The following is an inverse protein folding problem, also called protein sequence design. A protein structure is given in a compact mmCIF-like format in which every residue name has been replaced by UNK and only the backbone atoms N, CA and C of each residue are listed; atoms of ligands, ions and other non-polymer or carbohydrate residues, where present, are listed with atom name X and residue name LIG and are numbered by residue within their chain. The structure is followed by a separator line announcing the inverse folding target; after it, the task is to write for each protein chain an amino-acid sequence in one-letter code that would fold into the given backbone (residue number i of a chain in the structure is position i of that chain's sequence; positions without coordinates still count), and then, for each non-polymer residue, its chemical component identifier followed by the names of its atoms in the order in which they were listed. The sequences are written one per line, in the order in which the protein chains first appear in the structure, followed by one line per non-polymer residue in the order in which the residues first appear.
data_IF_811336550397
#
_entry.id   IF_811336550397
#
_cell.length_a   1.000
_cell.length_b   1.000
_cell.length_c   1.000
_cell.angle_alpha   90.00
_cell.angle_beta   90.00
_cell.angle_gamma   90.00
#
_symmetry.space_group_name_H-M   'P 1'
#
loop_
_entity.id
_entity.type
_entity.pdbx_description
1 polymer ?
#
# COMPACT_ATOMS: atom_id res chain seq x y z
N UNK A 1 -19.33 15.08 54.92
CA UNK A 1 -21.02 15.02 53.47
C UNK A 1 -21.11 16.54 53.33
N UNK A 2 -21.37 17.34 52.34
CA UNK A 2 -21.72 16.08 50.21
C UNK A 2 -21.25 16.87 49.49
N UNK A 3 -20.10 18.23 49.35
CA UNK A 3 -19.60 18.54 48.51
C UNK A 3 -18.94 17.20 47.46
N UNK A 4 -17.88 16.88 47.72
CA UNK A 4 -16.87 15.71 46.93
C UNK A 4 -17.55 14.68 46.16
N UNK A 5 -18.60 14.46 46.36
CA UNK A 5 -19.30 13.06 45.55
C UNK A 5 -20.32 13.92 44.33
N UNK A 6 -20.31 15.36 44.01
CA UNK A 6 -21.15 15.61 43.01
C UNK A 6 -20.09 15.85 41.80
N UNK A 7 -18.90 16.06 42.19
CA UNK A 7 -18.16 16.35 40.79
C UNK A 7 -17.43 15.07 40.03
N UNK A 8 -17.46 14.12 40.57
CA UNK A 8 -17.47 12.73 39.83
C UNK A 8 -17.77 12.47 38.76
N UNK A 9 -18.43 12.50 38.60
CA UNK A 9 -19.72 12.23 37.48
C UNK A 9 -19.39 13.46 36.15
N UNK A 10 -19.29 14.63 36.70
CA UNK A 10 -19.06 15.43 35.46
C UNK A 10 -17.32 15.45 34.79
N UNK A 11 -16.33 15.10 35.65
CA UNK A 11 -14.85 15.21 35.45
C UNK A 11 -14.66 14.05 34.82
N UNK A 12 -15.22 12.67 34.80
CA UNK A 12 -14.79 11.82 33.68
C UNK A 12 -15.70 12.24 32.22
N UNK A 13 -17.00 12.61 31.73
CA UNK A 13 -16.83 12.88 30.38
C UNK A 13 -15.93 13.86 30.09
N UNK A 14 -15.52 15.21 30.65
CA UNK A 14 -14.71 16.13 30.09
C UNK A 14 -13.07 16.20 30.30
N UNK A 15 -12.73 14.66 30.89
CA UNK A 15 -11.55 13.98 30.72
C UNK A 15 -11.65 13.08 29.59
N UNK A 16 -12.49 12.71 29.08
CA UNK A 16 -12.65 11.89 27.74
C UNK A 16 -12.72 12.67 26.50
N UNK A 17 -14.11 13.71 26.69
CA UNK A 17 -13.71 14.96 25.72
C UNK A 17 -12.52 15.70 25.45
N UNK A 18 -11.61 15.97 26.53
CA UNK A 18 -10.25 16.81 26.11
C UNK A 18 -9.60 15.27 25.51
N UNK A 19 -9.45 14.11 26.09
CA UNK A 19 -8.67 13.77 25.35
C UNK A 19 -8.96 13.00 24.24
N UNK A 20 -9.98 13.22 23.56
CA UNK A 20 -10.61 12.75 22.17
C UNK A 20 -9.99 14.25 21.50
N UNK A 21 -9.81 15.39 22.08
CA UNK A 21 -9.81 16.63 21.48
C UNK A 21 -8.62 16.90 21.40
N UNK A 22 -7.37 16.24 22.29
CA UNK A 22 -5.83 16.35 21.79
C UNK A 22 -5.38 15.14 21.20
N UNK A 23 -6.13 13.71 20.87
CA UNK A 23 -5.70 12.98 20.14
C UNK A 23 -6.06 13.12 18.28
N UNK A 24 -6.27 14.76 18.02
CA UNK A 24 -6.67 14.86 16.74
C UNK A 24 -5.33 15.12 16.19
N UNK A 25 -3.96 15.07 16.95
CA UNK A 25 -2.60 15.19 16.37
C UNK A 25 -1.89 14.19 15.65
N UNK A 26 -2.64 12.72 15.16
CA UNK A 26 -1.54 11.92 14.76
C UNK A 26 -0.98 12.82 13.14
N UNK A 27 0.02 13.26 13.27
CA UNK A 27 0.85 13.66 11.73
C UNK A 27 1.10 12.15 11.00
N UNK A 28 0.36 12.47 9.82
CA UNK A 28 0.49 11.05 9.30
C UNK A 28 1.96 11.79 8.37
N UNK A 29 2.31 10.13 8.39
CA UNK A 29 4.20 10.52 7.37
C UNK A 29 4.12 11.60 6.09
N UNK A 30 5.16 12.08 6.93
CA UNK A 30 5.90 13.55 6.22
C UNK A 30 5.83 13.73 4.18
N UNK A 31 5.60 12.29 4.04
CA UNK A 31 5.43 12.61 2.60
C UNK A 31 4.16 12.65 1.77
N UNK A 32 3.85 12.98 0.48
CA UNK A 32 2.84 12.94 -0.01
C UNK A 32 1.64 11.89 -0.09
N UNK A 33 0.58 12.30 0.46
CA UNK A 33 -0.65 11.26 0.22
C UNK A 33 -0.30 10.17 -1.41
N UNK A 34 -0.35 8.66 -0.98
CA UNK A 34 0.11 7.83 -2.01
C UNK A 34 -1.22 8.21 -3.37
N UNK A 35 -0.64 8.05 -4.65
CA UNK A 35 -1.64 7.82 -5.77
C UNK A 35 -2.27 6.71 -5.93
N UNK A 36 -1.77 5.27 -5.41
CA UNK A 36 -1.56 4.42 -5.73
C UNK A 36 -1.08 3.65 -4.50
N UNK A 37 -1.76 2.60 -3.80
CA UNK A 37 -1.13 1.83 -2.63
C UNK A 37 -2.09 0.28 -2.53
N UNK A 38 -1.29 -1.07 -2.56
CA UNK A 38 -1.50 -1.99 -2.54
C UNK A 38 -1.15 -2.54 -1.22
N UNK A 39 -2.12 -3.57 -0.39
CA UNK A 39 -1.05 -4.06 0.40
C UNK A 39 -1.87 -5.43 -0.08
N UNK A 40 -0.87 -6.10 0.18
CA UNK A 40 -0.86 -7.73 -0.57
C UNK A 40 -1.03 -8.33 0.80
N UNK A 41 -1.90 -8.79 1.03
CA UNK A 41 -2.67 -9.32 2.28
C UNK A 41 -3.65 -10.76 1.45
N UNK A 42 -3.83 -11.63 1.89
CA UNK A 42 -4.74 -12.53 1.28
C UNK A 42 -6.33 -12.02 1.66
N UNK A 43 -6.71 -11.57 2.80
CA UNK A 43 -8.07 -10.94 2.62
C UNK A 43 -8.69 -9.64 1.29
N UNK A 44 -7.44 -9.14 0.83
CA UNK A 44 -7.18 -8.24 -0.12
C UNK A 44 -7.99 -8.90 -1.40
N UNK A 45 -7.58 -10.26 -1.42
CA UNK A 45 -7.44 -10.71 -2.81
C UNK A 45 -9.33 -11.05 -2.85
N UNK A 46 -9.91 -10.56 -4.18
CA UNK A 46 -11.61 -11.10 -4.43
C UNK A 46 -11.13 -11.93 -5.96
N UNK A 47 -11.34 -13.23 -5.97
CA UNK A 47 -11.40 -14.00 -7.54
C UNK A 47 -9.93 -14.15 -7.44
N UNK A 48 -9.27 -13.58 -8.72
CA UNK A 48 -8.21 -12.87 -9.19
C UNK A 48 -7.83 -11.63 -8.99
N UNK A 49 -9.04 -10.72 -8.40
CA UNK A 49 -8.26 -9.47 -8.69
C UNK A 49 -7.82 -8.91 -6.73
N UNK A 50 -6.65 -8.73 -6.69
CA UNK A 50 -5.97 -7.92 -5.66
C UNK A 50 -6.66 -6.63 -5.57
N UNK A 51 -7.48 -6.07 -4.89
CA UNK A 51 -8.39 -4.95 -4.17
C UNK A 51 -7.43 -4.30 -3.84
N UNK A 52 -6.89 -2.57 -4.06
CA UNK A 52 -6.33 -1.61 -4.10
C UNK A 52 -7.10 -0.80 -3.16
N UNK A 53 -6.37 -0.40 -1.99
CA UNK A 53 -6.53 0.36 -0.81
C UNK A 53 -6.21 1.94 -1.54
N UNK A 54 -6.02 2.24 -2.65
CA UNK A 54 -6.12 3.30 -3.54
C UNK A 54 -5.52 3.14 -4.57
N UNK A 55 -6.34 3.64 -5.75
CA UNK A 55 -5.71 3.41 -7.13
C UNK A 55 -6.16 2.43 -7.92
N UNK A 56 -5.66 1.56 -8.59
CA UNK A 56 -6.37 0.21 -9.55
C UNK A 56 -5.90 -0.76 -8.92
N UNK A 57 -7.34 -1.91 -9.14
CA UNK A 57 -6.94 -3.19 -8.40
C UNK A 57 -6.13 -3.87 -9.26
N UNK A 58 -5.13 -5.25 -8.94
CA UNK A 58 -4.71 -5.82 -9.56
C UNK A 58 -5.26 -6.81 -10.12
N UNK A 59 -4.66 -7.39 -11.33
CA UNK A 59 -5.65 -8.44 -12.11
C UNK A 59 -4.20 -9.63 -11.46
N UNK A 60 -4.60 -10.19 -10.54
CA UNK A 60 -3.12 -11.65 -10.18
C UNK A 60 -3.28 -12.59 -11.52
N UNK A 61 -2.38 -13.35 -11.94
CA UNK A 61 -2.10 -14.32 -12.67
C UNK A 61 -1.46 -15.65 -12.00
N UNK A 62 -1.22 -16.94 -12.14
CA UNK A 62 -0.56 -17.87 -11.57
C UNK A 62 -0.52 -18.13 -10.44
N UNK A 63 0.21 -19.57 -9.62
CA UNK A 63 0.26 -19.62 -8.45
C UNK A 63 0.05 -18.39 -7.80
N UNK A 64 -0.55 -17.77 -6.74
CA UNK A 64 -0.60 -17.22 -5.45
C UNK A 64 -0.35 -17.67 -4.34
N UNK A 65 0.45 -16.84 -3.75
CA UNK A 65 1.58 -17.94 -2.52
C UNK A 65 1.45 -16.52 -1.54
N UNK A 66 1.33 -16.68 -0.05
CA UNK A 66 1.53 -15.61 0.71
C UNK A 66 2.72 -15.94 1.65
N UNK A 67 3.63 -14.87 1.79
CA UNK A 67 4.69 -15.28 3.33
C UNK A 67 3.54 -14.41 4.55
N UNK A 68 3.95 -14.96 5.66
CA UNK A 68 3.31 -14.00 7.04
C UNK A 68 4.69 -14.13 7.72
N UNK A 69 5.01 -13.01 8.59
CA UNK A 69 6.26 -12.82 9.60
C UNK A 69 5.73 -11.61 10.11
N UNK A 70 6.46 -11.15 11.37
CA UNK A 70 6.23 -9.94 12.46
C UNK A 70 5.82 -9.06 11.34
N UNK A 71 6.31 -8.50 10.55
CA UNK A 71 5.86 -7.36 10.24
C UNK A 71 4.39 -7.48 9.08
N UNK A 72 4.06 -8.92 8.73
CA UNK A 72 2.28 -9.05 8.48
C UNK A 72 2.66 -10.04 7.14
N UNK A 73 2.07 -9.51 6.10
CA UNK A 73 1.61 -10.71 5.20
C UNK A 73 2.68 -9.93 3.82
N UNK A 74 3.06 -10.77 2.61
CA UNK A 74 3.79 -10.56 1.70
C UNK A 74 3.26 -11.26 0.60
N UNK A 75 3.02 -10.81 -0.64
CA UNK A 75 3.07 -11.66 -1.91
C UNK A 75 4.13 -12.09 -2.45
N UNK A 76 4.01 -13.80 -2.41
CA UNK A 76 5.43 -14.46 -3.19
C UNK A 76 5.15 -14.40 -4.26
N UNK A 77 6.15 -13.20 -5.18
CA UNK A 77 6.62 -13.67 -6.44
C UNK A 77 7.42 -14.29 -7.60
N UNK A 78 6.66 -15.00 -7.87
CA UNK A 78 7.66 -16.03 -8.83
C UNK A 78 7.79 -15.72 -10.55
N UNK A 79 8.90 -16.81 -11.24
CA UNK A 79 8.31 -16.32 -12.27
C UNK A 79 7.30 -16.46 -12.82
N UNK A 80 6.19 -17.43 -12.34
CA UNK A 80 5.20 -17.89 -13.03
C UNK A 80 3.75 -17.18 -12.60
N UNK A 81 4.05 -16.00 -11.55
CA UNK A 81 2.86 -15.01 -10.86
C UNK A 81 3.09 -13.97 -11.72
N UNK A 82 2.17 -12.94 -11.81
CA UNK A 82 1.98 -11.95 -12.91
C UNK A 82 0.56 -11.12 -12.28
N UNK A 83 1.17 -9.87 -11.70
CA UNK A 83 0.24 -8.51 -11.56
C UNK A 83 -0.27 -7.87 -13.03
N UNK A 84 -1.32 -7.51 -13.53
CA UNK A 84 -1.55 -6.54 -14.32
C UNK A 84 -2.41 -5.42 -14.07
N UNK A 85 -2.31 -4.21 -13.38
CA UNK A 85 -3.16 -2.85 -13.13
C UNK A 85 -3.25 -1.95 -13.97
N UNK A 86 -4.52 -2.35 -14.83
CA UNK A 86 -5.35 -1.55 -15.59
C UNK A 86 -5.98 -0.41 -15.00
N UNK A 87 -5.68 0.62 -15.74
CA UNK A 87 -6.28 2.05 -15.46
C UNK A 87 -7.65 1.73 -15.73
N UNK A 88 -8.81 2.08 -15.34
CA UNK A 88 -10.05 1.93 -15.78
C UNK A 88 -10.53 3.54 -15.53
N UNK A 89 -10.73 4.01 -16.91
CA UNK A 89 -10.84 5.35 -17.60
C UNK A 89 -9.47 6.81 -17.76
N UNK A 90 -9.49 8.12 -16.95
CA UNK A 90 -9.03 8.84 -17.30
C UNK A 90 -8.06 9.11 -16.08
N UNK A 91 -8.19 9.02 -14.90
CA UNK A 91 -7.96 8.99 -12.99
C UNK A 91 -6.70 8.12 -12.95
N UNK A 92 -5.81 7.87 -13.82
CA UNK A 92 -4.70 7.34 -13.49
C UNK A 92 -3.29 7.58 -14.01
N UNK A 93 -3.35 8.96 -13.70
CA UNK A 93 -1.94 10.36 -14.78
C UNK A 93 -1.51 9.65 -13.76
N UNK A 94 -0.31 9.49 -13.82
CA UNK A 94 1.33 9.62 -12.56
C UNK A 94 1.49 10.95 -12.87
N UNK A 95 1.99 11.87 -11.98
CA UNK A 95 2.56 12.67 -11.82
C UNK A 95 3.92 13.15 -12.85
N UNK A 96 3.98 14.22 -13.71
CA UNK A 96 4.44 14.49 -15.00
C UNK A 96 5.82 14.99 -14.49
N UNK A 97 6.00 15.47 -13.35
CA UNK A 97 7.18 16.20 -13.10
C UNK A 97 8.04 15.55 -11.89
N UNK A 98 7.80 14.60 -10.85
CA UNK A 98 7.84 13.63 -10.27
C UNK A 98 7.34 12.64 -9.48
N UNK A 99 7.80 11.32 -9.16
CA UNK A 99 7.40 10.30 -8.71
C UNK A 99 7.98 9.80 -7.35
N UNK A 100 7.67 9.28 -6.28
CA UNK A 100 8.10 8.36 -5.59
C UNK A 100 7.58 7.38 -5.33
N UNK A 101 8.59 6.07 -5.47
CA UNK A 101 7.79 4.39 -4.97
C UNK A 101 8.42 3.84 -3.65
N UNK A 102 7.86 3.49 -2.83
CA UNK A 102 8.18 2.56 -1.72
C UNK A 102 7.16 1.62 -1.48
N UNK A 103 8.33 0.20 -1.65
CA UNK A 103 7.62 -1.07 -0.98
C UNK A 103 8.93 -1.96 -0.16
N UNK A 104 8.41 -2.65 0.29
CA UNK A 104 9.05 -3.41 1.67
C UNK A 104 9.50 -4.84 0.56
N UNK A 105 10.09 -5.10 0.54
CA UNK A 105 10.71 -6.39 -0.79
C UNK A 105 11.90 -7.05 0.00
N UNK A 106 12.02 -8.39 -0.12
CA UNK A 106 12.92 -9.63 0.89
C UNK A 106 13.01 -10.31 -0.85
N UNK A 107 14.41 -10.31 -1.13
CA UNK A 107 14.74 -10.80 -2.42
C UNK A 107 15.10 -12.46 -2.00
N UNK A 108 14.56 -13.23 -2.47
CA UNK A 108 14.76 -14.68 -1.62
C UNK A 108 16.07 -15.25 -3.02
N UNK A 109 15.43 -15.34 -4.30
CA UNK A 109 16.50 -15.49 -4.93
C UNK A 109 16.54 -14.83 -6.03
N UNK A 110 18.08 -13.50 -5.95
CA UNK A 110 18.23 -12.73 -7.21
C UNK A 110 18.07 -13.04 -8.42
N UNK A 111 17.92 -12.11 -9.39
CA UNK A 111 17.36 -12.57 -10.72
C UNK A 111 18.12 -11.59 -11.49
N UNK A 112 18.53 -11.60 -12.83
CA UNK A 112 19.31 -9.82 -13.58
C UNK A 112 18.44 -9.69 -14.30
N UNK A 113 18.13 -8.11 -14.00
CA UNK A 113 17.18 -7.42 -14.47
C UNK A 113 15.66 -7.88 -13.81
N UNK A 114 15.40 -8.06 -12.68
CA UNK A 114 14.30 -8.38 -11.70
C UNK A 114 13.41 -7.43 -11.78
N UNK A 115 12.33 -7.21 -11.86
CA UNK A 115 11.34 -6.66 -11.97
C UNK A 115 10.28 -6.57 -10.52
N UNK A 116 9.92 -5.57 -9.83
CA UNK A 116 9.12 -5.59 -8.43
C UNK A 116 7.65 -4.70 -9.23
N UNK A 117 7.42 -3.68 -9.76
CA UNK A 117 6.88 -2.88 -9.74
C UNK A 117 7.21 -2.18 -11.23
N UNK A 118 6.43 -1.68 -12.29
CA UNK A 118 6.73 -0.67 -13.14
C UNK A 118 5.41 -0.36 -13.85
N UNK A 119 5.78 0.84 -14.64
CA UNK A 119 4.87 1.03 -15.41
C UNK A 119 5.48 1.30 -17.01
N UNK A 120 5.19 0.59 -18.08
CA UNK A 120 6.17 0.37 -19.04
C UNK A 120 4.68 0.48 -20.44
N UNK A 121 4.97 1.38 -21.20
CA UNK A 121 4.51 1.02 -22.62
C UNK A 121 5.81 0.33 -23.37
N UNK A 122 4.88 -0.34 -24.10
CA UNK A 122 5.60 -1.52 -25.11
C UNK A 122 4.56 -1.94 -25.68
N UNK A 123 4.28 -0.50 -26.88
CA UNK A 123 3.51 -0.67 -28.25
C UNK A 123 4.24 -0.40 -29.10
N UNK A 124 5.81 -1.19 -29.88
CA UNK A 124 6.75 -1.72 -30.68
C UNK A 124 7.78 -0.52 -30.41
N UNK A 125 7.65 1.12 -31.61
CA UNK A 125 8.90 1.46 -31.71
C UNK A 125 9.36 2.20 -30.22
N UNK A 126 8.96 2.04 -29.28
CA UNK A 126 9.21 2.74 -27.77
C UNK A 126 9.11 2.02 -26.81
N UNK A 127 9.89 1.47 -26.60
CA UNK A 127 9.94 0.96 -24.84
C UNK A 127 9.97 2.42 -23.88
N UNK A 128 8.87 2.65 -23.50
CA UNK A 128 8.86 3.82 -22.79
C UNK A 128 8.58 3.54 -21.04
N UNK A 129 9.08 3.57 -20.29
CA UNK A 129 8.74 3.72 -18.73
C UNK A 129 9.65 4.17 -16.94
N UNK A 130 9.12 3.75 -16.57
CA UNK A 130 10.30 2.67 -15.25
C UNK A 130 9.70 1.78 -14.56
N UNK A 131 10.92 1.15 -13.59
CA UNK A 131 10.72 0.08 -12.96
C UNK A 131 11.67 0.32 -11.98
N UNK A 132 10.26 0.02 -10.71
CA UNK A 132 11.52 -0.43 -9.42
C UNK A 132 11.81 -2.01 -9.39
N UNK A 133 12.92 -2.31 -9.74
CA UNK A 133 13.93 -3.53 -9.85
C UNK A 133 15.15 -3.86 -8.94
N UNK A 134 15.35 -5.08 -8.98
CA UNK A 134 16.45 -5.64 -8.54
C UNK A 134 17.45 -6.16 -9.49
N UNK A 135 18.60 -6.69 -9.42
CA UNK A 135 19.46 -7.04 -9.56
C UNK A 135 20.38 -7.91 -9.22
N UNK A 136 21.27 -9.15 -9.68
CA UNK A 136 22.00 -10.14 -8.87
C UNK A 136 23.02 -9.67 -7.66
N UNK A 137 23.07 -8.08 -7.62
CA UNK A 137 24.71 -7.64 -7.05
C UNK A 137 24.35 -7.12 -6.01
#
# INVERSE_FOLDING_TARGET
MTYLQILRPVLLPLALTVSLLLASSAHGHDGPDPLIHWDFKPQQLQGSKLKARLGMDIELSGPLRWSQDEFGHSLMLTPRTAGYAQPTGTDTTLPTRAITVSAWVSVDEPLDWGGIIGRIQDDGDQELGWMLGFDRR
#
